data_IF_209082719514
#
_entry.id   IF_209082719514
#
_cell.length_a   1.000
_cell.length_b   1.000
_cell.length_c   1.000
_cell.angle_alpha   90.00
_cell.angle_beta   90.00
_cell.angle_gamma   90.00
#
_symmetry.space_group_name_H-M   'P 1'
#
loop_
_entity.id
_entity.type
_entity.pdbx_description
1 polymer ?
#
# COMPACT_ATOMS: atom_id res chain seq x y z
N UNK A 1 22.48 0.65 1.59
CA UNK A 1 21.09 0.50 1.88
C UNK A 1 20.84 0.44 -0.13
N UNK A 2 19.52 -0.15 -0.37
CA UNK A 2 18.81 0.30 -1.75
C UNK A 2 18.18 1.66 -1.71
N UNK A 3 17.99 1.33 -3.18
CA UNK A 3 17.25 3.17 -3.67
C UNK A 3 15.88 2.72 -2.68
N UNK A 4 15.43 1.46 -2.43
CA UNK A 4 13.88 1.46 -1.78
C UNK A 4 13.57 2.25 -0.49
N UNK A 5 15.25 1.08 -0.16
CA UNK A 5 15.16 1.51 1.50
C UNK A 5 15.39 3.19 1.73
N UNK A 6 16.32 4.02 1.13
CA UNK A 6 16.87 4.99 0.96
C UNK A 6 15.30 6.24 0.67
N UNK A 7 14.19 5.50 -0.39
CA UNK A 7 12.99 6.55 -0.40
C UNK A 7 11.99 6.02 0.74
N UNK A 8 11.91 5.25 1.08
CA UNK A 8 11.02 4.81 2.60
C UNK A 8 11.67 5.52 3.40
N UNK A 9 12.98 5.69 4.09
CA UNK A 9 13.64 6.39 4.88
C UNK A 9 13.30 8.15 4.58
N UNK A 10 13.34 8.29 3.59
CA UNK A 10 12.93 10.05 3.38
C UNK A 10 11.31 10.09 3.53
N UNK A 11 10.50 9.19 3.03
CA UNK A 11 8.74 9.30 3.23
C UNK A 11 8.80 9.38 5.08
N UNK A 12 9.63 8.30 5.72
CA UNK A 12 9.10 8.16 7.16
C UNK A 12 9.54 9.94 7.80
N UNK A 13 10.85 10.41 7.41
CA UNK A 13 11.76 11.96 7.75
C UNK A 13 10.38 12.80 7.50
N UNK A 14 9.56 13.24 6.27
CA UNK A 14 8.65 13.67 5.83
C UNK A 14 7.56 13.67 6.56
N UNK A 15 7.18 12.61 6.69
CA UNK A 15 5.72 11.87 7.82
C UNK A 15 6.12 12.57 9.44
N UNK A 16 6.90 11.93 9.87
CA UNK A 16 7.41 12.58 11.05
C UNK A 16 7.18 13.99 11.10
N UNK A 17 7.75 15.24 10.55
CA UNK A 17 7.72 16.33 10.33
C UNK A 17 6.22 16.70 10.17
N UNK A 18 5.44 16.23 9.43
CA UNK A 18 4.12 16.74 8.79
C UNK A 18 3.25 16.36 10.42
N UNK A 19 3.42 14.87 11.01
CA UNK A 19 2.96 14.70 12.57
C UNK A 19 3.04 15.45 13.47
N UNK A 20 4.69 15.94 13.95
CA UNK A 20 4.76 16.74 14.46
C UNK A 20 4.12 18.24 14.42
N UNK A 21 4.26 18.49 13.46
CA UNK A 21 3.62 20.22 12.94
C UNK A 21 1.93 20.02 12.96
N UNK A 22 1.00 18.90 12.95
CA UNK A 22 -0.24 18.70 12.70
C UNK A 22 -0.28 18.50 14.89
N UNK A 23 0.07 17.92 15.02
CA UNK A 23 -0.55 17.17 16.48
C UNK A 23 0.40 17.61 17.76
N UNK A 24 1.62 18.17 17.26
CA UNK A 24 1.99 18.82 18.71
C UNK A 24 2.86 17.97 19.27
N UNK A 25 3.02 16.71 18.95
CA UNK A 25 3.67 15.59 19.75
C UNK A 25 4.43 14.54 19.21
N UNK A 26 5.44 13.88 19.41
CA UNK A 26 5.83 12.89 18.50
C UNK A 26 5.66 11.23 19.34
N UNK A 27 6.21 10.41 19.02
CA UNK A 27 6.28 8.94 19.38
C UNK A 27 6.83 8.87 20.65
N UNK A 28 7.79 9.86 21.63
CA UNK A 28 8.68 9.81 22.65
C UNK A 28 6.95 10.29 23.81
N UNK A 29 6.39 10.88 23.40
CA UNK A 29 5.41 10.80 24.34
C UNK A 29 4.56 10.24 25.68
N UNK A 30 4.90 10.02 26.29
CA UNK A 30 4.72 9.07 27.67
C UNK A 30 2.94 9.16 28.30
N UNK A 31 2.36 9.96 27.70
CA UNK A 31 0.85 10.20 28.20
C UNK A 31 -0.40 9.03 27.75
N UNK A 32 0.48 8.35 27.37
CA UNK A 32 -0.40 6.91 26.62
C UNK A 32 -0.03 5.85 27.40
N UNK A 33 -1.25 4.91 27.81
CA UNK A 33 -1.27 3.61 28.18
C UNK A 33 -0.61 2.58 27.38
N UNK A 34 0.02 1.28 27.71
CA UNK A 34 0.31 0.43 26.92
C UNK A 34 -0.58 -0.15 25.80
N UNK A 35 -2.17 0.29 26.70
CA UNK A 35 -3.21 -0.67 26.37
C UNK A 35 -3.70 0.42 24.94
N UNK A 36 -3.33 1.79 25.23
CA UNK A 36 -3.47 2.92 24.64
C UNK A 36 -2.42 3.02 23.15
N UNK A 37 -1.26 2.54 22.91
CA UNK A 37 -0.70 1.95 22.07
C UNK A 37 -0.33 1.07 21.36
N UNK A 38 -1.12 -0.21 21.60
CA UNK A 38 -2.01 -1.83 21.16
C UNK A 38 -3.31 -1.02 20.69
N UNK A 39 -3.76 -0.04 20.72
CA UNK A 39 -4.95 -0.16 20.51
C UNK A 39 -4.77 1.14 18.84
N UNK A 40 -4.17 2.11 19.44
CA UNK A 40 -3.32 2.29 17.99
C UNK A 40 -2.84 1.92 17.44
N UNK A 41 -1.60 0.77 17.15
CA UNK A 41 -0.91 -0.05 16.03
C UNK A 41 -2.17 -1.31 15.57
N UNK A 42 -3.37 -1.43 16.52
CA UNK A 42 -3.99 -2.29 16.12
C UNK A 42 -5.16 -1.44 14.52
N UNK A 43 -5.50 -0.08 14.89
CA UNK A 43 -5.90 0.63 14.03
C UNK A 43 -5.04 0.82 13.15
N UNK A 44 -3.90 0.89 12.96
CA UNK A 44 -2.97 1.25 12.05
C UNK A 44 -3.12 -0.08 11.10
N UNK A 45 -2.43 -1.46 11.90
CA UNK A 45 -2.62 -2.61 10.60
C UNK A 45 -4.12 -3.01 10.21
N UNK A 46 -5.23 -2.60 10.83
CA UNK A 46 -6.39 -2.59 10.20
C UNK A 46 -6.60 -2.02 9.09
N UNK A 47 -6.60 -0.60 8.94
CA UNK A 47 -6.00 0.51 7.73
C UNK A 47 -5.36 -0.35 6.81
N UNK A 48 -3.99 -0.88 7.42
CA UNK A 48 -3.37 -1.31 6.04
C UNK A 48 -3.57 -2.66 5.68
N UNK A 49 -4.49 -3.34 6.09
CA UNK A 49 -5.54 -4.56 5.66
C UNK A 49 -6.74 -3.99 4.84
N UNK A 50 -7.13 -2.83 5.08
CA UNK A 50 -7.65 -2.42 3.82
C UNK A 50 -7.36 -1.87 2.59
N UNK A 51 -6.12 -0.95 2.59
CA UNK A 51 -5.36 -0.90 1.66
C UNK A 51 -4.91 -1.78 1.36
N UNK A 52 -4.35 -3.31 1.52
CA UNK A 52 -4.03 -4.52 0.92
C UNK A 52 -5.46 -5.25 0.20
N UNK A 53 -6.64 -5.04 0.85
CA UNK A 53 -8.13 -5.77 -0.04
C UNK A 53 -7.83 -4.75 -1.14
N UNK A 54 -8.29 -3.67 -1.47
CA UNK A 54 -8.22 -2.44 -2.76
C UNK A 54 -7.27 -2.76 -3.27
N UNK A 55 -5.96 -2.70 -3.40
CA UNK A 55 -4.68 -3.11 -4.09
C UNK A 55 -4.53 -4.48 -4.70
N UNK A 56 -5.10 -5.32 -4.22
CA UNK A 56 -5.52 -7.01 -4.60
C UNK A 56 -6.51 -6.87 -5.87
N UNK A 57 -7.40 -6.08 -4.91
CA UNK A 57 -8.99 -6.19 -5.81
C UNK A 57 -8.46 -4.99 -7.69
N UNK A 58 -7.26 -4.55 -6.88
CA UNK A 58 -6.99 -3.43 -8.61
C UNK A 58 -5.88 -4.32 -8.86
N UNK A 59 -5.36 -5.23 -8.34
CA UNK A 59 -4.07 -6.22 -9.27
C UNK A 59 -5.11 -6.92 -10.11
N UNK A 60 -6.33 -7.76 -9.62
CA UNK A 60 -7.29 -8.79 -10.25
C UNK A 60 -7.57 -8.22 -11.34
N UNK A 61 -8.26 -6.66 -11.28
CA UNK A 61 -8.82 -5.98 -12.74
C UNK A 61 -7.77 -5.81 -13.34
N UNK A 62 -6.80 -5.49 -13.93
CA UNK A 62 -5.12 -5.31 -14.56
C UNK A 62 -4.85 -6.57 -15.09
N UNK A 63 -4.82 -8.11 -14.40
CA UNK A 63 -4.83 -9.06 -14.52
C UNK A 63 -5.65 -9.67 -15.51
N UNK A 64 -7.14 -9.34 -15.29
CA UNK A 64 -8.09 -9.54 -16.25
C UNK A 64 -8.02 -9.23 -17.55
N UNK A 65 -7.77 -7.69 -18.04
CA UNK A 65 -7.61 -7.07 -18.50
C UNK A 65 -6.04 -7.56 -19.80
N UNK A 66 -5.37 -7.88 -18.66
CA UNK A 66 -4.24 -8.13 -19.87
C UNK A 66 -4.43 -9.67 -20.28
N UNK A 67 -5.41 -10.60 -19.30
CA UNK A 67 -5.48 -11.85 -20.08
C UNK A 67 -6.67 -12.00 -21.49
N UNK A 68 -7.44 -10.58 -21.03
CA UNK A 68 -7.84 -10.40 -22.06
C UNK A 68 -7.76 -10.24 -23.28
N UNK A 69 -6.79 -9.00 -22.88
CA UNK A 69 -5.91 -8.74 -24.72
C UNK A 69 -5.51 -9.53 -25.28
N UNK A 70 -4.55 -11.30 -24.51
CA UNK A 70 -3.37 -11.89 -24.66
C UNK A 70 -5.19 -12.84 -25.76
N UNK A 71 -5.83 -13.13 -24.66
CA UNK A 71 -7.25 -13.94 -25.53
C UNK A 71 -7.43 -13.54 -26.85
N UNK A 72 -7.58 -12.21 -27.14
CA UNK A 72 -7.79 -11.73 -28.46
C UNK A 72 -7.08 -11.88 -29.50
N UNK A 73 -5.84 -11.48 -28.82
CA UNK A 73 -4.78 -11.74 -29.60
C UNK A 73 -4.48 -13.03 -30.34
N UNK A 74 -4.34 -14.15 -29.30
CA UNK A 74 -4.23 -15.71 -29.58
C UNK A 74 -5.69 -16.28 -30.58
N UNK A 75 -7.25 -15.76 -30.71
CA UNK A 75 -7.75 -15.57 -31.45
C UNK A 75 -7.51 -15.11 -32.67
N UNK A 76 -7.29 -13.87 -32.63
CA UNK A 76 -7.14 -13.28 -34.04
C UNK A 76 -6.16 -14.20 -34.52
N UNK A 77 -4.63 -14.19 -34.60
CA UNK A 77 -3.42 -15.59 -34.38
C UNK A 77 -4.66 -16.67 -35.29
N UNK A 78 -5.36 -17.36 -34.42
CA UNK A 78 -6.05 -18.88 -34.75
C UNK A 78 -7.01 -18.35 -36.12
N UNK A 79 -7.59 -17.35 -36.28
CA UNK A 79 -8.07 -16.91 -37.45
C UNK A 79 -7.83 -16.82 -38.78
N UNK A 80 -6.37 -16.10 -38.51
CA UNK A 80 -5.58 -15.63 -39.82
C UNK A 80 -4.69 -17.15 -40.22
N UNK A 81 -4.86 -18.40 -39.20
CA UNK A 81 -3.92 -19.60 -39.73
C UNK A 81 -5.21 -20.17 -39.95
N UNK A 82 -6.68 -20.30 -40.33
CA UNK A 82 -7.40 -21.10 -40.84
C UNK A 82 -7.67 -20.85 -42.32
#
# INVERSE_FOLDING_TARGET
MSRFEEQVCAKIRERAKVGKGKYGVTMERGDLSLHDWLTHLQEELMDAAVYVERLMEDVEKVMIELVGLAGDVNEARNRSND
#
